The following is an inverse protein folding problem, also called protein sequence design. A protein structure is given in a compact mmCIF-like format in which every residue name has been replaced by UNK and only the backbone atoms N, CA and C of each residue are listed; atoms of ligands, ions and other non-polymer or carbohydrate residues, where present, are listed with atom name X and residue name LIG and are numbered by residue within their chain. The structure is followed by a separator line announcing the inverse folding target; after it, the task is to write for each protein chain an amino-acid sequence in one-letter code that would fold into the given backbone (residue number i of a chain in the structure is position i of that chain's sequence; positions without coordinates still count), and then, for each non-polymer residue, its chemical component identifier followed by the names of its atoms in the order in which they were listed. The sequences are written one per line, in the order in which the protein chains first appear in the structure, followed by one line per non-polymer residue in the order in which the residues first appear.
data_IF_221512437210
#
_entry.id   IF_221512437210
#
_cell.length_a   1.000
_cell.length_b   1.000
_cell.length_c   1.000
_cell.angle_alpha   90.00
_cell.angle_beta   90.00
_cell.angle_gamma   90.00
#
_symmetry.space_group_name_H-M   'P 1'
#
loop_
_entity.id
_entity.type
_entity.pdbx_description
1 polymer ?
#
# COMPACT_ATOMS: atom_id res chain seq x y z
N UNK A 1 -34.15 -38.53 -50.25
CA UNK A 1 -34.50 -36.97 -50.14
C UNK A 1 -34.27 -36.83 -48.73
N UNK A 2 -33.52 -35.74 -48.25
CA UNK A 2 -33.46 -35.10 -47.16
C UNK A 2 -32.07 -34.55 -46.60
N UNK A 3 -32.60 -33.24 -47.17
CA UNK A 3 -31.53 -32.07 -46.31
C UNK A 3 -31.83 -31.93 -45.10
N UNK A 4 -30.48 -31.73 -44.12
CA UNK A 4 -30.83 -31.07 -42.75
C UNK A 4 -29.56 -30.28 -42.95
N UNK A 5 -29.49 -29.17 -42.57
CA UNK A 5 -29.09 -28.00 -41.61
C UNK A 5 -28.21 -27.55 -41.12
N UNK A 6 -27.04 -27.43 -41.74
CA UNK A 6 -25.54 -26.47 -41.39
C UNK A 6 -26.14 -25.79 -40.83
N UNK A 7 -26.33 -25.80 -39.62
CA UNK A 7 -26.70 -23.95 -38.47
C UNK A 7 -25.29 -24.11 -38.17
N UNK A 8 -24.42 -22.98 -38.68
CA UNK A 8 -23.36 -22.77 -38.34
C UNK A 8 -23.53 -22.32 -36.77
N UNK A 9 -22.28 -23.06 -36.19
CA UNK A 9 -21.80 -21.68 -34.76
C UNK A 9 -21.22 -21.05 -34.56
N UNK A 10 -22.11 -19.22 -34.56
CA UNK A 10 -21.38 -18.60 -34.77
C UNK A 10 -21.00 -17.47 -33.77
N UNK A 11 -21.43 -17.96 -32.21
CA UNK A 11 -21.28 -17.43 -31.37
C UNK A 11 -20.21 -17.25 -30.55
N UNK A 12 -18.87 -18.34 -30.89
CA UNK A 12 -17.84 -17.93 -29.99
C UNK A 12 -16.98 -16.72 -30.07
N UNK A 13 -16.72 -16.47 -31.64
CA UNK A 13 -16.06 -15.27 -32.47
C UNK A 13 -16.07 -13.83 -31.66
N UNK A 14 -17.31 -13.86 -31.61
CA UNK A 14 -17.91 -12.62 -30.94
C UNK A 14 -17.79 -12.01 -29.40
N UNK A 15 -18.01 -13.02 -28.69
CA UNK A 15 -17.37 -13.15 -27.70
C UNK A 15 -16.01 -13.48 -27.28
N UNK A 16 -14.64 -13.83 -28.14
CA UNK A 16 -13.70 -13.79 -27.85
C UNK A 16 -13.03 -12.16 -28.66
N UNK A 17 -13.32 -11.71 -29.35
CA UNK A 17 -13.39 -10.64 -29.93
C UNK A 17 -13.65 -9.35 -29.08
N UNK A 18 -14.84 -9.28 -28.47
CA UNK A 18 -15.17 -8.66 -27.02
C UNK A 18 -14.20 -8.82 -25.78
N UNK A 19 -13.96 -10.24 -25.33
CA UNK A 19 -12.75 -10.17 -24.18
C UNK A 19 -11.36 -9.12 -24.76
N UNK A 20 -10.67 -9.99 -26.17
CA UNK A 20 -9.89 -9.56 -26.16
C UNK A 20 -9.57 -7.78 -26.73
N UNK A 21 -10.69 -6.60 -27.06
CA UNK A 21 -10.73 -5.51 -26.91
C UNK A 21 -10.94 -4.77 -25.39
N UNK A 22 -11.45 -5.87 -24.38
CA UNK A 22 -11.57 -5.39 -23.04
C UNK A 22 -10.05 -5.54 -22.42
N UNK A 23 -9.61 -6.65 -22.31
CA UNK A 23 -8.23 -6.42 -22.04
C UNK A 23 -7.28 -5.94 -22.89
N UNK A 24 -7.61 -5.13 -23.87
CA UNK A 24 -6.49 -3.91 -24.42
C UNK A 24 -6.86 -2.94 -23.62
N UNK A 25 -7.98 -2.70 -23.03
CA UNK A 25 -8.56 -1.33 -23.16
C UNK A 25 -7.94 -1.14 -21.62
N UNK A 26 -8.14 -2.23 -20.81
CA UNK A 26 -7.43 -2.35 -19.57
C UNK A 26 -5.86 -2.34 -19.53
N UNK A 27 -5.36 -2.76 -20.45
CA UNK A 27 -3.74 -3.01 -20.41
C UNK A 27 -3.22 -1.35 -21.11
N UNK A 28 -3.96 -0.84 -21.87
CA UNK A 28 -4.00 0.64 -22.05
C UNK A 28 -3.80 1.73 -20.96
N UNK A 29 -5.33 1.23 -19.90
CA UNK A 29 -5.78 1.84 -19.01
C UNK A 29 -4.18 1.72 -17.89
N UNK A 30 -4.12 0.79 -17.48
CA UNK A 30 -2.77 0.37 -16.71
C UNK A 30 -1.82 1.26 -17.27
N UNK A 31 -1.81 1.29 -18.38
CA UNK A 31 0.04 1.33 -18.65
C UNK A 31 -0.01 3.24 -18.57
N UNK A 32 -1.30 3.58 -18.94
CA UNK A 32 -1.35 5.00 -19.04
C UNK A 32 -0.74 5.70 -17.03
N UNK A 33 -1.09 4.69 -15.97
CA UNK A 33 -1.50 4.75 -14.79
C UNK A 33 0.12 4.54 -14.23
N UNK A 34 0.61 3.94 -14.77
CA UNK A 34 1.87 3.16 -14.84
C UNK A 34 2.86 4.66 -15.30
N UNK A 35 2.67 5.05 -16.04
CA UNK A 35 3.22 6.38 -16.42
C UNK A 35 3.23 7.50 -16.15
N UNK A 36 1.53 7.45 -15.58
CA UNK A 36 1.45 8.93 -14.38
C UNK A 36 2.29 8.78 -13.26
N UNK A 37 2.43 7.26 -12.44
CA UNK A 37 3.57 7.19 -11.40
C UNK A 37 4.68 7.79 -11.17
N UNK A 38 5.37 6.99 -12.51
CA UNK A 38 6.29 7.44 -12.32
C UNK A 38 6.81 9.00 -12.92
N UNK A 39 5.66 9.97 -14.31
CA UNK A 39 6.04 10.90 -13.75
C UNK A 39 6.02 11.39 -12.70
N UNK A 40 4.84 12.08 -11.74
CA UNK A 40 4.17 12.15 -10.63
C UNK A 40 5.20 11.83 -9.35
N UNK A 41 5.81 10.39 -9.81
CA UNK A 41 6.92 10.75 -8.80
C UNK A 41 8.29 11.75 -8.94
N UNK A 42 8.75 12.28 -10.01
CA UNK A 42 9.73 12.83 -10.63
C UNK A 42 9.27 14.13 -10.46
N UNK A 43 8.56 14.55 -10.30
CA UNK A 43 7.64 16.11 -11.01
C UNK A 43 6.54 16.10 -10.00
N UNK A 44 6.71 17.86 -9.61
CA UNK A 44 5.17 17.83 -8.70
C UNK A 44 4.38 18.00 -9.85
N UNK A 45 3.02 17.95 -9.19
CA UNK A 45 1.84 17.90 -10.05
C UNK A 45 1.60 19.24 -11.24
N UNK A 46 1.81 20.18 -10.94
CA UNK A 46 1.79 21.52 -11.94
C UNK A 46 2.98 21.32 -13.05
N UNK A 47 3.75 20.70 -12.69
CA UNK A 47 5.25 20.14 -14.12
C UNK A 47 4.76 19.06 -14.53
N UNK A 48 3.76 18.30 -14.84
CA UNK A 48 3.83 17.09 -15.46
C UNK A 48 3.20 18.15 -16.58
N UNK A 49 2.75 17.26 -18.20
CA UNK A 49 1.59 17.71 -18.96
C UNK A 49 1.01 16.28 -18.76
N UNK A 50 -0.59 16.66 -19.37
CA UNK A 50 -1.20 15.34 -20.27
C UNK A 50 -0.24 14.68 -21.53
N UNK A 51 0.24 15.77 -22.17
CA UNK A 51 0.63 14.95 -23.72
C UNK A 51 2.01 14.56 -22.96
N UNK A 52 2.63 14.90 -22.08
CA UNK A 52 4.18 13.89 -21.45
C UNK A 52 3.46 12.61 -21.03
N UNK A 53 2.66 12.95 -20.37
CA UNK A 53 1.83 11.54 -20.06
C UNK A 53 1.72 10.50 -21.17
N UNK A 54 0.87 11.11 -21.92
CA UNK A 54 0.33 10.50 -23.34
C UNK A 54 1.43 10.14 -24.34
N UNK A 55 2.45 10.85 -24.33
CA UNK A 55 3.93 10.70 -25.50
C UNK A 55 4.39 9.51 -24.27
N UNK A 56 4.46 9.32 -23.35
CA UNK A 56 5.67 8.56 -22.59
C UNK A 56 5.22 7.25 -22.40
N UNK A 57 3.62 7.30 -22.23
CA UNK A 57 2.72 6.41 -22.56
C UNK A 57 2.34 5.13 -23.70
N UNK A 58 3.08 6.04 -24.82
CA UNK A 58 2.66 5.72 -26.07
C UNK A 58 1.46 5.22 -26.78
N UNK A 59 0.60 5.93 -26.48
CA UNK A 59 -0.85 6.07 -26.22
C UNK A 59 -1.44 7.35 -26.94
N UNK A 60 -2.42 7.32 -27.87
CA UNK A 60 -3.66 8.32 -28.34
C UNK A 60 -4.15 9.09 -26.94
N UNK A 61 -3.52 10.75 -27.70
CA UNK A 61 -4.22 12.08 -26.65
C UNK A 61 -5.39 11.63 -25.98
N UNK A 62 -6.54 11.54 -26.97
CA UNK A 62 -7.88 11.56 -26.89
C UNK A 62 -8.25 10.35 -25.25
N UNK A 63 -7.39 9.21 -25.23
CA UNK A 63 -7.51 8.06 -24.70
C UNK A 63 -7.45 8.45 -22.77
N UNK A 64 -6.47 9.42 -22.78
CA UNK A 64 -6.55 10.08 -21.68
C UNK A 64 -7.70 10.59 -20.83
N UNK A 65 -8.05 11.53 -21.65
CA UNK A 65 -9.44 11.81 -21.64
C UNK A 65 -10.69 11.01 -21.07
N UNK A 66 -10.46 10.44 -22.17
CA UNK A 66 -11.94 8.81 -22.70
C UNK A 66 -11.38 8.18 -20.77
N UNK A 67 -10.60 7.84 -20.27
CA UNK A 67 -10.21 7.10 -19.24
C UNK A 67 -10.48 7.71 -17.75
N UNK A 68 -10.61 8.76 -17.45
CA UNK A 68 -9.83 9.81 -16.86
C UNK A 68 -10.17 11.27 -16.93
N UNK A 69 -10.77 11.62 -17.75
CA UNK A 69 -11.49 12.73 -18.02
C UNK A 69 -10.29 14.14 -18.05
N UNK A 70 -9.46 14.30 -17.32
CA UNK A 70 -8.47 15.19 -17.09
C UNK A 70 -7.31 14.82 -16.46
N UNK A 71 -6.12 15.84 -16.08
CA UNK A 71 -4.90 15.54 -15.64
C UNK A 71 -5.21 15.28 -13.88
N UNK A 72 -6.40 15.94 -13.36
CA UNK A 72 -6.71 15.79 -12.37
C UNK A 72 -6.98 13.93 -11.79
N UNK A 73 -7.77 13.47 -12.73
CA UNK A 73 -8.20 12.19 -12.59
C UNK A 73 -7.75 11.16 -12.50
N UNK A 74 -6.79 11.54 -13.77
CA UNK A 74 -5.54 10.48 -13.92
C UNK A 74 -4.39 10.83 -13.04
N UNK A 75 -4.17 11.53 -12.41
CA UNK A 75 -3.27 11.96 -11.05
C UNK A 75 -3.79 11.03 -9.88
N UNK A 76 -5.14 11.03 -9.68
CA UNK A 76 -5.77 10.66 -8.51
C UNK A 76 -5.91 9.20 -8.73
N UNK A 77 -5.83 8.52 -9.85
CA UNK A 77 -5.73 7.06 -10.30
C UNK A 77 -4.23 6.55 -9.48
N UNK A 78 -3.15 7.71 -10.21
CA UNK A 78 -1.56 7.19 -10.04
C UNK A 78 -1.71 7.56 -8.31
N UNK A 79 -2.50 8.15 -7.95
CA UNK A 79 -2.45 8.45 -6.29
C UNK A 79 -2.78 7.01 -5.17
N UNK A 80 -4.08 6.92 -5.77
CA UNK A 80 -5.21 4.93 -5.33
C UNK A 80 -3.67 3.90 -5.76
N UNK A 81 -3.08 4.21 -7.23
CA UNK A 81 -2.62 2.92 -7.60
C UNK A 81 -0.86 2.75 -6.66
N UNK A 82 -0.26 4.04 -6.12
CA UNK A 82 0.20 3.56 -5.04
C UNK A 82 -0.07 3.43 -3.85
N UNK A 83 -1.00 3.82 -3.19
CA UNK A 83 -1.69 3.25 -2.26
C UNK A 83 -2.02 1.99 -1.89
N UNK A 84 -2.47 1.27 -3.12
CA UNK A 84 -2.89 0.25 -3.24
C UNK A 84 -1.41 -1.09 -3.35
N UNK A 85 -0.43 -0.18 -3.99
CA UNK A 85 1.10 -0.81 -3.56
C UNK A 85 1.46 -1.22 -2.64
N UNK A 86 1.62 0.07 -2.00
CA UNK A 86 1.73 0.35 -0.39
C UNK A 86 0.93 -0.84 0.33
N UNK A 87 -0.71 -0.69 0.45
CA UNK A 87 -1.03 -1.76 1.11
C UNK A 87 -0.91 -3.18 0.91
N UNK A 88 -0.75 -3.46 -0.25
CA UNK A 88 -0.05 -5.11 -0.53
C UNK A 88 0.92 -5.66 -0.40
N UNK A 89 1.94 -4.76 0.89
CA UNK A 89 3.20 -4.65 1.71
C UNK A 89 2.27 -5.32 2.47
N UNK A 90 0.85 -5.33 3.16
CA UNK A 90 0.50 -5.99 4.18
C UNK A 90 -0.43 -6.83 4.10
N UNK A 91 -0.36 -7.27 2.90
CA UNK A 91 -1.31 -8.19 2.27
C UNK A 91 -0.57 -9.51 1.81
N UNK A 92 -0.19 -9.78 1.17
CA UNK A 92 0.75 -10.63 0.57
C UNK A 92 1.67 -11.12 1.83
N UNK A 93 1.36 -11.38 2.95
CA UNK A 93 2.41 -11.54 4.13
C UNK A 93 2.40 -13.51 4.18
N UNK A 94 3.40 -14.12 4.62
CA UNK A 94 4.18 -15.31 4.37
C UNK A 94 2.68 -15.56 5.90
N UNK A 95 2.94 -17.31 5.35
CA UNK A 95 1.92 -18.44 6.36
C UNK A 95 3.16 -18.36 7.64
N UNK A 96 2.86 -17.50 8.41
CA UNK A 96 4.50 -17.36 9.74
C UNK A 96 3.75 -16.98 11.09
N UNK A 97 4.73 -16.65 11.97
CA UNK A 97 4.11 -16.39 13.23
C UNK A 97 3.47 -14.79 13.53
N UNK A 98 2.76 -14.11 13.78
CA UNK A 98 2.60 -12.76 13.44
C UNK A 98 4.03 -11.37 13.41
N UNK A 99 4.83 -11.74 14.29
CA UNK A 99 6.13 -11.57 14.31
C UNK A 99 7.20 -11.05 13.64
N UNK A 100 6.80 -12.33 12.30
CA UNK A 100 7.78 -12.48 11.45
C UNK A 100 6.70 -12.32 10.29
N UNK A 101 5.43 -12.06 10.62
CA UNK A 101 4.61 -11.39 8.96
C UNK A 101 5.08 -9.70 9.81
N UNK A 102 4.67 -9.12 10.36
CA UNK A 102 4.89 -8.02 11.09
C UNK A 102 6.40 -7.21 10.39
N UNK A 103 7.40 -7.97 10.23
CA UNK A 103 8.82 -7.70 10.17
C UNK A 103 8.69 -7.58 8.34
N UNK A 104 8.32 -8.33 8.00
CA UNK A 104 7.72 -9.09 6.45
C UNK A 104 7.39 -8.01 5.75
N UNK A 105 5.93 -7.44 6.05
CA UNK A 105 5.74 -6.08 6.07
C UNK A 105 6.45 -5.28 5.70
N UNK A 106 6.82 -4.73 7.03
CA UNK A 106 7.80 -3.90 7.34
C UNK A 106 9.09 -3.63 6.23
N UNK A 107 9.83 -4.90 5.57
CA UNK A 107 10.54 -4.73 4.83
C UNK A 107 10.09 -4.23 3.46
N UNK A 108 8.99 -4.98 3.30
CA UNK A 108 8.20 -4.58 1.73
C UNK A 108 7.38 -3.05 1.75
N UNK A 109 7.07 -3.14 2.99
CA UNK A 109 6.92 -1.45 2.94
C UNK A 109 7.90 -0.91 2.35
N UNK A 110 9.51 -0.84 3.12
CA UNK A 110 10.46 0.25 3.30
C UNK A 110 11.22 -0.12 1.44
N UNK A 111 11.12 -1.29 1.29
CA UNK A 111 11.44 -1.93 -0.43
C UNK A 111 10.22 -1.26 -1.29
N UNK A 112 9.59 -1.26 -1.41
CA UNK A 112 8.62 -0.22 -1.93
C UNK A 112 9.02 0.97 -1.75
N UNK A 113 8.72 1.55 -1.15
CA UNK A 113 9.01 3.27 -0.82
C UNK A 113 10.82 3.92 -1.21
N UNK A 114 11.34 2.62 -1.42
CA UNK A 114 12.61 2.72 -1.89
C UNK A 114 12.77 2.75 -3.53
N UNK A 115 12.00 2.17 -4.25
CA UNK A 115 11.82 1.45 -5.57
C UNK A 115 10.85 2.81 -5.69
N UNK A 116 10.18 3.28 -5.20
CA UNK A 116 9.34 4.54 -5.58
C UNK A 116 9.15 6.15 -4.80
N UNK A 117 10.65 6.07 -4.54
CA UNK A 117 11.19 7.41 -3.94
C UNK A 117 10.27 8.56 -3.48
N UNK A 118 9.99 9.05 -5.01
CA UNK A 118 9.59 10.03 -5.12
C UNK A 118 8.62 10.29 -5.11
N UNK A 119 7.49 9.59 -5.34
CA UNK A 119 6.06 9.80 -5.05
C UNK A 119 5.47 9.51 -3.77
N UNK A 120 6.14 8.34 -2.87
CA UNK A 120 6.23 8.14 -1.35
C UNK A 120 7.14 9.45 -0.52
N UNK A 121 8.30 10.26 -0.64
CA UNK A 121 8.16 11.15 0.00
C UNK A 121 7.46 12.11 -0.43
N UNK A 122 6.46 12.50 -1.68
CA UNK A 122 5.78 13.48 -1.83
C UNK A 122 4.46 13.30 -0.80
N UNK A 123 3.58 11.86 -1.29
CA UNK A 123 2.64 11.44 -0.25
C UNK A 123 2.77 11.86 1.36
N UNK A 124 3.97 11.60 1.84
CA UNK A 124 4.55 11.66 3.41
C UNK A 124 5.04 12.89 3.42
N UNK A 125 5.43 13.87 2.93
CA UNK A 125 5.92 15.37 3.02
C UNK A 125 4.91 16.38 2.41
N UNK A 126 4.14 15.98 1.41
CA UNK A 126 2.98 16.60 0.75
C UNK A 126 2.19 17.09 1.87
N UNK A 127 1.85 16.12 3.03
CA UNK A 127 0.62 16.40 4.30
C UNK A 127 -0.63 16.73 3.91
N UNK A 128 -1.45 17.11 4.57
CA UNK A 128 -3.07 17.30 4.38
C UNK A 128 -3.09 18.51 3.52
N UNK A 129 -1.93 19.29 3.67
CA UNK A 129 -2.43 21.03 2.51
C UNK A 129 -1.75 21.04 1.31
N UNK A 130 -1.45 19.69 0.68
CA UNK A 130 -1.75 20.40 -0.86
C UNK A 130 -2.41 20.11 -1.67
N UNK A 131 -3.12 18.55 -1.22
CA UNK A 131 -4.03 18.40 -1.76
C UNK A 131 -5.35 17.24 -1.27
N UNK A 132 -6.44 17.59 -0.80
CA UNK A 132 -6.98 17.22 0.14
C UNK A 132 -7.80 15.63 -0.72
N UNK A 133 -8.46 15.84 -1.49
CA UNK A 133 -8.83 14.42 -2.12
C UNK A 133 -7.16 13.14 -2.20
N UNK A 134 -6.44 13.52 -2.96
CA UNK A 134 -4.99 12.73 -2.79
C UNK A 134 -4.94 12.28 -1.53
N UNK A 135 -4.97 13.08 -0.20
CA UNK A 135 -4.43 13.11 1.16
C UNK A 135 -5.52 11.86 1.54
N UNK A 136 -7.27 11.88 1.43
CA UNK A 136 -7.74 11.20 1.67
C UNK A 136 -7.67 10.10 1.19
N UNK A 137 -7.60 10.05 -0.03
CA UNK A 137 -7.08 8.09 -0.67
C UNK A 137 -5.65 7.39 0.15
N UNK A 138 -5.03 8.20 0.84
CA UNK A 138 -3.41 7.90 1.56
C UNK A 138 -4.31 7.51 2.88
N UNK A 139 -4.87 8.22 3.47
CA UNK A 139 -5.38 8.20 4.63
C UNK A 139 -6.42 6.83 5.06
N UNK A 140 -7.07 6.83 3.67
CA UNK A 140 -8.24 5.84 3.78
C UNK A 140 -7.13 3.95 3.38
N UNK A 141 -6.09 4.45 3.06
CA UNK A 141 -5.30 3.02 2.91
C UNK A 141 -4.93 2.59 4.23
N UNK A 142 -4.21 3.80 4.86
CA UNK A 142 -3.85 3.65 6.10
C UNK A 142 -4.65 3.53 6.99
N UNK A 143 -5.94 3.29 7.10
CA UNK A 143 -6.91 3.32 7.74
C UNK A 143 -7.23 1.36 7.98
N UNK A 144 -7.24 0.88 6.36
CA UNK A 144 -6.88 -0.27 5.92
C UNK A 144 -5.72 -1.47 6.93
N UNK A 145 -4.29 -0.60 6.42
CA UNK A 145 -3.49 -1.17 7.70
C UNK A 145 -3.37 -1.24 8.94
N UNK A 146 -3.90 -0.47 9.30
CA UNK A 146 -4.21 -0.14 10.95
C UNK A 146 -5.21 -1.16 11.70
N UNK A 147 -6.28 -1.20 10.91
CA UNK A 147 -7.51 -2.05 11.46
C UNK A 147 -6.82 -3.67 11.20
N UNK A 148 -6.13 -4.36 9.93
CA UNK A 148 -5.53 -5.55 9.67
C UNK A 148 -4.46 -5.15 10.90
N UNK A 149 -3.68 -4.71 10.96
CA UNK A 149 -2.53 -4.73 11.96
C UNK A 149 -2.98 -5.07 13.59
N UNK A 150 -4.08 -4.37 13.81
CA UNK A 150 -4.56 -4.47 15.10
C UNK A 150 -5.42 -5.78 15.53
N UNK A 151 -6.16 -6.21 14.34
CA UNK A 151 -6.94 -7.62 14.13
C UNK A 151 -5.97 -8.52 14.31
N UNK A 152 -4.59 -8.63 13.42
CA UNK A 152 -3.10 -9.62 13.27
C UNK A 152 -3.12 -9.86 15.02
N UNK A 153 -2.68 -8.94 15.90
CA UNK A 153 -2.70 -8.87 16.93
C UNK A 153 -3.47 -9.00 17.98
N UNK A 154 -4.46 -9.20 17.92
CA UNK A 154 -5.87 -9.13 18.68
C UNK A 154 -6.44 -8.45 19.26
N UNK A 155 -6.16 -7.01 18.92
CA UNK A 155 -6.37 -5.95 19.39
C UNK A 155 -7.88 -5.33 18.90
N UNK A 156 -8.72 -4.48 19.35
CA UNK A 156 -9.82 -3.92 18.72
C UNK A 156 -9.23 -2.32 18.26
N UNK A 157 -9.53 -2.53 16.78
CA UNK A 157 -9.15 -1.44 16.33
C UNK A 157 -10.09 0.29 16.01
N UNK A 158 -11.39 -0.05 16.89
CA UNK A 158 -12.47 0.59 17.19
C UNK A 158 -12.05 1.13 18.47
N UNK A 159 -11.06 0.94 19.65
CA UNK A 159 -11.08 1.58 21.00
C UNK A 159 -10.10 2.54 20.60
N UNK A 160 -10.55 3.53 21.15
CA UNK A 160 -9.59 4.95 20.36
C UNK A 160 -8.38 5.23 21.05
N UNK A 161 -7.81 4.20 22.01
CA UNK A 161 -6.35 4.40 22.81
C UNK A 161 -5.49 3.52 21.74
N UNK A 162 -5.95 2.43 21.11
CA UNK A 162 -5.10 1.33 20.01
C UNK A 162 -4.96 2.32 19.21
N UNK A 163 -6.12 2.95 18.32
CA UNK A 163 -6.50 3.71 17.16
C UNK A 163 -5.33 4.89 17.59
N UNK A 164 -5.13 5.31 18.24
CA UNK A 164 -4.11 6.61 18.58
C UNK A 164 -2.86 5.95 18.30
N UNK A 165 -2.54 5.02 19.41
CA UNK A 165 -0.97 4.65 19.42
C UNK A 165 -0.94 3.92 18.18
N UNK A 166 -1.94 3.34 17.18
CA UNK A 166 -1.74 2.85 16.02
C UNK A 166 -1.42 4.23 14.87
N UNK A 167 -2.37 4.91 15.10
CA UNK A 167 -1.98 6.22 13.98
C UNK A 167 0.07 6.96 14.45
N UNK A 168 -0.25 6.84 15.45
CA UNK A 168 1.47 7.39 16.39
C UNK A 168 2.61 6.35 15.81
N UNK A 169 2.25 5.25 15.40
CA UNK A 169 3.15 4.42 15.22
C UNK A 169 3.67 4.17 13.66
N UNK A 170 2.68 4.58 13.24
CA UNK A 170 2.15 4.82 11.16
C UNK A 170 3.04 6.09 11.23
N UNK A 171 2.64 7.13 11.98
CA UNK A 171 3.64 8.36 12.22
C UNK A 171 5.16 8.11 11.86
N UNK A 172 5.42 7.38 13.28
CA UNK A 172 7.17 7.04 13.30
C UNK A 172 7.44 5.99 12.05
N UNK A 173 6.37 4.99 11.74
CA UNK A 173 7.01 4.71 10.52
C UNK A 173 7.52 5.41 9.68
N UNK A 174 6.54 6.66 8.78
CA UNK A 174 6.78 7.17 7.78
C UNK A 174 8.29 8.19 7.97
N UNK A 175 8.10 9.05 9.21
CA UNK A 175 9.09 9.79 9.36
C UNK A 175 10.96 9.05 9.33
N UNK A 176 10.56 8.11 10.11
CA UNK A 176 11.61 7.06 9.96
C UNK A 176 12.18 6.29 8.65
N UNK A 177 11.25 5.97 7.92
CA UNK A 177 10.86 5.80 6.18
C UNK A 177 12.01 6.90 5.56
N UNK A 178 11.47 8.49 5.62
CA UNK A 178 12.16 9.42 4.90
C UNK A 178 12.99 9.34 5.39
N UNK A 179 13.23 9.68 6.53
CA UNK A 179 14.84 9.73 6.81
C UNK A 179 15.80 8.56 6.55
N UNK A 180 15.92 7.02 6.64
CA UNK A 180 16.24 6.60 5.63
C UNK A 180 16.35 6.18 4.53
N UNK A 181 15.60 6.86 3.99
CA UNK A 181 15.49 7.23 2.41
C UNK A 181 16.37 8.32 1.63
N UNK A 182 16.79 9.07 2.80
CA UNK A 182 17.44 10.65 2.50
C UNK A 182 18.83 9.89 2.92
N UNK A 183 19.74 8.89 3.14
CA UNK A 183 21.07 8.44 3.51
C UNK A 183 20.80 7.20 3.66
N UNK A 184 20.49 6.07 2.46
CA UNK A 184 20.09 4.75 2.69
C UNK A 184 21.58 3.93 3.10
N UNK A 185 23.07 4.60 3.25
CA UNK A 185 24.17 3.69 3.25
C UNK A 185 24.75 4.01 5.07
N UNK A 186 23.40 4.65 5.35
CA UNK A 186 23.30 4.73 6.98
C UNK A 186 23.37 3.50 7.59
N UNK A 187 22.16 2.91 7.12
CA UNK A 187 21.32 1.95 8.22
C UNK A 187 21.33 0.67 7.02
N UNK A 188 21.39 -0.75 6.86
CA UNK A 188 20.85 -1.80 6.72
C UNK A 188 19.64 -1.92 6.90
N UNK A 189 18.71 -2.04 5.81
CA UNK A 189 17.00 -2.44 6.04
C UNK A 189 16.58 -2.98 7.31
N UNK A 190 17.42 -4.14 7.39
CA UNK A 190 16.77 -4.98 8.72
C UNK A 190 17.14 -4.25 10.23
N UNK A 191 18.02 -3.62 9.83
CA UNK A 191 18.42 -2.87 11.36
C UNK A 191 17.12 -1.88 11.41
N UNK A 192 16.73 -1.26 10.21
CA UNK A 192 15.79 -0.11 10.61
C UNK A 192 14.33 -1.00 10.81
N UNK A 193 14.20 -2.08 10.17
CA UNK A 193 13.00 -3.01 10.70
C UNK A 193 12.80 -3.05 12.01
N UNK A 194 13.82 -3.97 12.89
CA UNK A 194 13.95 -4.29 14.28
C UNK A 194 14.00 -2.76 15.07
N UNK A 195 14.35 -1.56 14.19
CA UNK A 195 14.14 -0.25 15.08
C UNK A 195 12.40 -0.07 14.87
N UNK A 196 12.12 -0.47 14.04
CA UNK A 196 9.91 0.04 13.58
C UNK A 196 9.70 -0.72 14.61
N UNK A 197 9.90 -1.86 14.67
CA UNK A 197 9.32 -2.95 15.71
C UNK A 197 9.37 -2.43 16.97
N UNK A 198 9.92 -2.14 17.32
CA UNK A 198 10.67 -1.06 18.75
C UNK A 198 9.62 -0.46 19.16
N UNK A 199 9.89 0.56 17.58
CA UNK A 199 8.71 1.49 18.08
C UNK A 199 7.15 1.57 18.26
N UNK A 200 7.23 0.93 16.95
CA UNK A 200 5.58 0.01 17.50
C UNK A 200 4.72 -0.54 18.48
N UNK A 201 5.87 -1.52 19.14
CA UNK A 201 5.73 -1.86 20.26
C UNK A 201 5.72 -0.65 21.70
N UNK A 202 6.54 0.37 21.48
CA UNK A 202 6.49 1.21 22.57
C UNK A 202 5.21 1.81 22.50
N UNK A 203 4.74 2.41 21.02
CA UNK A 203 3.51 2.87 20.97
C UNK A 203 1.86 2.27 21.58
N UNK A 204 2.30 0.78 21.48
CA UNK A 204 1.00 -0.12 22.07
C UNK A 204 1.54 -0.07 23.46
N UNK A 205 2.23 -0.06 24.11
CA UNK A 205 2.69 0.03 25.70
C UNK A 205 2.23 1.43 26.40
N UNK A 206 2.17 2.47 25.64
CA UNK A 206 1.53 3.80 25.91
C UNK A 206 -0.01 3.48 25.79
N UNK A 207 -0.66 2.59 25.16
CA UNK A 207 -1.95 2.31 25.43
C UNK A 207 -2.39 2.53 26.94
N UNK A 208 -1.84 1.48 27.48
CA UNK A 208 -2.63 1.87 29.39
C UNK A 208 -2.54 2.79 30.14
N UNK A 209 -1.73 3.92 29.13
CA UNK A 209 -1.75 5.62 29.93
C UNK A 209 -3.26 5.94 29.36
N UNK A 210 -3.30 5.79 28.23
CA UNK A 210 -4.87 6.24 27.69
C UNK A 210 -5.74 5.65 28.09
N UNK A 211 -5.90 4.25 28.06
CA UNK A 211 -7.17 3.64 28.94
C UNK A 211 -6.13 2.07 29.88
N UNK A 212 -6.16 2.49 30.79
CA UNK A 212 -6.36 1.13 31.83
C UNK A 212 -6.38 -0.26 31.84
N UNK A 213 -8.03 -0.22 31.20
CA UNK A 213 -8.98 -1.25 31.25
C UNK A 213 -8.27 -2.33 29.71
N UNK A 214 -7.41 -1.66 29.09
CA UNK A 214 -6.83 -2.40 27.61
C UNK A 214 -6.07 -3.19 27.90
N UNK A 215 -5.73 -4.22 27.76
CA UNK A 215 -4.15 -4.97 27.81
C UNK A 215 -3.73 -5.22 26.46
N UNK A 216 -2.43 -4.37 26.75
CA UNK A 216 -1.53 -4.53 25.24
C UNK A 216 -0.41 -5.71 25.64
N UNK A 217 -0.18 -6.12 26.75
CA UNK A 217 1.22 -7.31 27.19
C UNK A 217 1.37 -8.24 25.98
N UNK A 218 0.22 -9.27 25.44
CA UNK A 218 0.17 -10.29 24.84
C UNK A 218 0.69 -9.78 23.48
N UNK A 219 0.09 -8.61 22.82
CA UNK A 219 0.33 -7.95 21.48
C UNK A 219 1.69 -7.42 21.73
N UNK A 220 1.99 -6.93 22.83
CA UNK A 220 3.59 -6.32 22.23
C UNK A 220 4.63 -7.42 22.77
N UNK A 221 4.19 -8.51 23.28
CA UNK A 221 5.66 -9.74 23.62
C UNK A 221 4.79 -10.84 22.19
N UNK A 222 4.13 -10.78 21.55
CA UNK A 222 3.91 -11.20 20.14
C UNK A 222 4.68 -10.35 19.37
N UNK A 223 4.88 -9.28 19.05
CA UNK A 223 5.67 -8.31 17.88
C UNK A 223 7.09 -8.39 18.63
N UNK A 224 7.53 -8.48 19.56
CA UNK A 224 8.70 -8.94 19.94
C UNK A 224 9.24 -10.02 19.88
N UNK A 225 8.67 -10.89 19.17
CA UNK A 225 9.16 -12.30 19.56
C UNK A 225 9.32 -13.16 20.74
N UNK A 226 9.19 -12.20 22.05
CA UNK A 226 9.13 -13.16 23.30
C UNK A 226 7.80 -14.04 23.51
N UNK A 227 6.64 -14.27 22.38
CA UNK A 227 5.63 -15.05 23.25
C UNK A 227 5.74 -16.91 23.27
N UNK A 228 6.72 -17.31 22.37
CA UNK A 228 6.69 -18.32 22.21
C UNK A 228 8.18 -19.16 22.62
N UNK A 229 8.68 -18.67 23.62
CA UNK A 229 10.13 -18.95 24.40
C UNK A 229 9.57 -19.38 25.93
N UNK A 230 8.57 -18.96 26.44
CA UNK A 230 8.54 -19.70 27.36
C UNK A 230 7.19 -21.04 27.69
N UNK A 231 7.71 -22.21 26.62
CA UNK A 231 7.01 -23.19 26.43
C UNK A 231 8.87 -24.49 26.90
N UNK A 232 9.80 -24.01 25.95
CA UNK A 232 11.14 -24.95 25.83
C UNK A 232 11.57 -25.10 27.34
N UNK A 233 11.55 -24.84 28.10
CA UNK A 233 12.44 -24.45 29.55
C UNK A 233 11.59 -25.16 30.64
N UNK A 234 11.00 -26.43 30.78
CA UNK A 234 10.29 -27.40 31.57
C UNK A 234 10.58 -29.15 30.95
N UNK A 235 11.59 -29.07 31.43
CA UNK A 235 11.56 -30.67 30.93
C UNK A 235 13.05 -31.09 32.41
N UNK A 236 12.84 -31.78 32.82
CA UNK A 236 13.91 -31.85 34.31
C UNK A 236 15.25 -33.32 33.15
#
# INVERSE_FOLDING_TARGET
MSRRDEMGSTVPEASSRKQARSAQAAETRRRLIDTAVALFAENPYDKVGVTEIVEAADVAHGLLFHYFGNKRGIYLEAMRATADGLSQSFVDLPDAEPDVQLRAALKAHLTYLRTHRGLALRMVLGGRGADPEAWQVFEEARAGVLTAGAMLLGLDPHNAAIAMAGRAAVAAIDETTVRWLEDESAFEIDTVVEMLIRLVAGCLESVSILDSSVSVDAAVATILGNGNRSGIDSRP
#
